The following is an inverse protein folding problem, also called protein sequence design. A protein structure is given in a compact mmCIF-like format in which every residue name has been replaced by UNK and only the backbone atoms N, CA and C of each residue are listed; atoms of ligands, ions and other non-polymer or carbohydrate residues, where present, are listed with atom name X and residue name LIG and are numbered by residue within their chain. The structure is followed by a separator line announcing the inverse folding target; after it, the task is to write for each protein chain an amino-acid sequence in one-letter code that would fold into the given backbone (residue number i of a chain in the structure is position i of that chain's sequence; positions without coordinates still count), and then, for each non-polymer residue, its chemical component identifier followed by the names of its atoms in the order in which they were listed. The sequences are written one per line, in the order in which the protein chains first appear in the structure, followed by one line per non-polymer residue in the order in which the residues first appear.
data_IF_132954548170
#
_entry.id   IF_132954548170
#
_cell.length_a   1.000
_cell.length_b   1.000
_cell.length_c   1.000
_cell.angle_alpha   90.00
_cell.angle_beta   90.00
_cell.angle_gamma   90.00
#
_symmetry.space_group_name_H-M   'P 1'
#
loop_
_entity.id
_entity.type
_entity.pdbx_description
1 polymer ?
#
# COMPACT_ATOMS: atom_id res chain seq x y z
N UNK A 1 -4.10 3.58 4.36
CA UNK A 1 -3.59 4.22 5.57
C UNK A 1 -4.21 4.52 6.81
N UNK A 2 -5.78 4.31 6.85
CA UNK A 2 -6.46 4.02 7.60
C UNK A 2 -6.55 2.26 8.39
N UNK A 3 -6.22 1.67 7.28
CA UNK A 3 -5.92 0.58 8.17
C UNK A 3 -4.81 0.21 8.96
N UNK A 4 -3.63 0.85 8.82
CA UNK A 4 -2.30 0.84 9.09
C UNK A 4 -2.49 1.69 10.78
N UNK A 5 -3.72 2.81 11.02
CA UNK A 5 -3.77 3.63 12.01
C UNK A 5 -4.49 2.36 12.89
N UNK A 6 -5.59 1.89 12.22
CA UNK A 6 -6.08 0.89 13.56
C UNK A 6 -5.53 0.27 14.04
N UNK A 7 -4.82 -0.57 13.25
CA UNK A 7 -3.99 -1.67 13.73
C UNK A 7 -2.68 -1.11 13.69
N UNK A 8 -2.71 -0.01 14.46
CA UNK A 8 -1.05 0.17 15.12
C UNK A 8 0.16 -0.09 14.49
N UNK A 9 0.25 -0.50 12.57
CA UNK A 9 0.90 -0.59 11.44
C UNK A 9 2.04 0.56 11.71
N UNK A 10 3.49 -0.08 10.46
CA UNK A 10 4.24 1.06 10.83
C UNK A 10 4.06 1.09 8.80
N UNK A 11 4.38 0.22 8.54
CA UNK A 11 4.23 -0.10 6.50
C UNK A 11 3.29 -0.55 6.58
N UNK A 12 3.26 -0.30 5.03
CA UNK A 12 1.73 -0.96 4.24
C UNK A 12 2.91 -1.25 2.68
N UNK A 13 2.24 -2.48 1.98
CA UNK A 13 2.83 -2.28 0.48
C UNK A 13 0.98 -2.06 0.31
N UNK A 14 0.76 -1.45 -0.91
CA UNK A 14 0.05 -1.01 -1.94
C UNK A 14 0.46 -1.86 -3.07
N UNK A 15 -0.29 -2.83 -3.66
CA UNK A 15 -0.20 -2.79 -5.22
C UNK A 15 -1.46 -2.82 -5.94
N UNK A 16 -1.22 -2.86 -7.37
CA UNK A 16 -2.02 -2.89 -8.31
C UNK A 16 -1.95 -2.86 -9.86
N UNK A 17 -3.00 -4.26 -10.46
CA UNK A 17 -2.17 -4.49 -11.75
C UNK A 17 -2.87 -3.19 -12.84
N UNK A 18 -1.88 -3.10 -13.67
CA UNK A 18 -2.44 -2.44 -14.79
C UNK A 18 -2.54 -3.33 -15.80
N UNK A 19 -3.68 -2.86 -16.92
CA UNK A 19 -3.80 -3.56 -18.52
C UNK A 19 -2.14 -3.70 -18.91
N UNK A 20 -2.32 -4.64 -20.06
CA UNK A 20 -1.00 -5.27 -20.91
C UNK A 20 0.09 -5.57 -19.95
N UNK A 21 -0.25 -6.41 -18.80
CA UNK A 21 0.41 -6.89 -18.14
C UNK A 21 1.98 -6.09 -17.16
N UNK A 22 0.97 -4.78 -16.71
CA UNK A 22 1.95 -3.93 -16.13
C UNK A 22 1.51 -3.59 -14.50
N UNK A 23 2.31 -3.47 -13.63
CA UNK A 23 2.09 -3.24 -12.00
C UNK A 23 2.17 -1.66 -11.67
N UNK A 24 2.12 -1.31 -10.69
CA UNK A 24 2.77 -0.59 -9.45
C UNK A 24 2.22 -0.97 -8.41
N UNK A 25 3.47 -0.61 -7.28
CA UNK A 25 3.68 -1.06 -5.86
C UNK A 25 4.16 0.16 -5.27
N UNK A 26 3.25 0.50 -4.02
CA UNK A 26 4.10 1.75 -3.13
C UNK A 26 3.91 1.42 -1.96
N UNK A 27 4.91 1.65 -1.10
CA UNK A 27 5.39 1.76 0.03
C UNK A 27 4.46 2.98 0.36
N UNK A 28 4.00 2.73 1.66
CA UNK A 28 2.83 3.28 2.88
C UNK A 28 3.30 3.69 4.16
N UNK A 29 4.10 4.78 4.66
CA UNK A 29 4.60 4.48 5.85
C UNK A 29 3.44 5.38 6.61
N UNK A 30 3.18 4.74 7.96
CA UNK A 30 2.15 5.80 8.75
C UNK A 30 2.81 7.13 9.94
N UNK A 31 2.73 8.31 9.27
CA UNK A 31 3.08 9.44 10.06
C UNK A 31 2.06 9.43 11.83
#
# INVERSE_FOLDING_TARGET
VHELVRRKGRYGLATMCIGVGQGIATIVERV
#
